data_IF_098831863546
#
_entry.id   IF_098831863546
#
_cell.length_a   1.000
_cell.length_b   1.000
_cell.length_c   1.000
_cell.angle_alpha   90.00
_cell.angle_beta   90.00
_cell.angle_gamma   90.00
#
_symmetry.space_group_name_H-M   'P 1'
#
loop_
_entity.id
_entity.type
_entity.pdbx_description
1 polymer ?
#
# COMPACT_ATOMS: atom_id res chain seq x y z
N UNK A 1 -36.31 -22.36 -31.52
CA UNK A 1 -35.92 -21.40 -32.38
C UNK A 1 -36.18 -20.14 -30.97
N UNK A 2 -35.14 -19.55 -30.12
CA UNK A 2 -35.39 -18.78 -29.41
C UNK A 2 -34.29 -18.51 -28.33
N UNK A 3 -33.52 -17.72 -28.61
CA UNK A 3 -32.26 -17.23 -27.68
C UNK A 3 -32.02 -15.77 -27.64
N UNK A 4 -31.67 -15.62 -26.55
CA UNK A 4 -30.56 -14.08 -26.16
C UNK A 4 -31.30 -12.76 -26.76
N UNK A 5 -32.07 -12.19 -26.48
CA UNK A 5 -32.48 -10.52 -25.96
C UNK A 5 -31.69 -10.42 -24.88
N UNK A 6 -30.08 -10.43 -25.32
CA UNK A 6 -28.80 -9.45 -24.18
C UNK A 6 -29.39 -8.41 -24.26
N UNK A 7 -28.72 -8.26 -23.05
CA UNK A 7 -29.39 -7.06 -22.12
C UNK A 7 -28.06 -5.54 -22.80
N UNK A 8 -29.19 -4.53 -23.54
CA UNK A 8 -28.38 -3.13 -23.75
C UNK A 8 -28.16 -2.55 -22.72
N UNK A 9 -29.01 -2.46 -21.55
CA UNK A 9 -28.78 -1.43 -20.18
C UNK A 9 -27.65 -2.05 -19.53
N UNK A 10 -26.95 -3.17 -19.74
CA UNK A 10 -25.48 -3.58 -18.71
C UNK A 10 -24.54 -2.70 -19.51
N UNK A 11 -24.68 -2.36 -21.03
CA UNK A 11 -22.95 -1.98 -21.87
C UNK A 11 -23.18 -0.67 -21.44
N UNK A 12 -24.30 0.23 -21.55
CA UNK A 12 -24.14 1.37 -20.77
C UNK A 12 -23.74 1.84 -19.65
N UNK A 13 -24.39 0.98 -18.59
CA UNK A 13 -23.75 1.11 -17.09
C UNK A 13 -22.40 1.08 -17.06
N UNK A 14 -22.02 -0.30 -17.73
CA UNK A 14 -20.49 -0.37 -17.51
C UNK A 14 -19.75 0.52 -18.25
N UNK A 15 -19.95 0.77 -19.51
CA UNK A 15 -19.33 2.43 -20.10
C UNK A 15 -19.12 3.90 -19.08
N UNK A 16 -20.40 4.17 -18.56
CA UNK A 16 -20.93 4.81 -17.36
C UNK A 16 -20.01 5.21 -16.32
N UNK A 17 -19.96 3.84 -15.51
CA UNK A 17 -19.41 3.57 -14.78
C UNK A 17 -17.60 3.43 -14.90
N UNK A 18 -16.77 3.00 -16.20
CA UNK A 18 -15.83 3.19 -16.63
C UNK A 18 -15.17 4.35 -16.95
N UNK A 19 -16.38 5.80 -17.47
CA UNK A 19 -15.93 6.69 -17.54
C UNK A 19 -16.05 7.53 -15.99
N UNK A 20 -16.87 7.19 -15.25
CA UNK A 20 -16.48 7.78 -14.26
C UNK A 20 -16.03 7.83 -13.46
N UNK A 21 -15.17 6.40 -13.19
CA UNK A 21 -13.38 5.97 -12.70
C UNK A 21 -12.94 6.74 -13.44
N UNK A 22 -12.61 6.79 -14.62
CA UNK A 22 -12.13 7.56 -15.16
C UNK A 22 -11.80 8.92 -14.98
N UNK A 23 -13.10 9.52 -14.92
CA UNK A 23 -13.04 11.15 -13.97
C UNK A 23 -12.71 11.45 -12.72
N UNK A 24 -12.95 10.01 -12.01
CA UNK A 24 -12.58 10.78 -10.63
C UNK A 24 -10.85 10.11 -10.46
N UNK A 25 -10.14 9.23 -10.78
CA UNK A 25 -8.80 8.84 -11.24
C UNK A 25 -7.85 10.33 -11.63
N UNK A 26 -8.48 11.17 -12.53
CA UNK A 26 -8.24 12.47 -13.44
C UNK A 26 -7.91 13.48 -11.90
N UNK A 27 -9.24 13.72 -11.94
CA UNK A 27 -9.49 14.70 -10.16
C UNK A 27 -8.79 14.24 -9.30
N UNK A 28 -8.50 13.13 -8.84
CA UNK A 28 -7.54 13.23 -8.13
C UNK A 28 -6.02 13.12 -8.15
N UNK A 29 -5.89 12.92 -9.26
CA UNK A 29 -4.37 13.49 -9.95
C UNK A 29 -3.72 15.02 -10.29
N UNK A 30 -5.18 15.49 -10.09
CA UNK A 30 -4.61 16.99 -10.05
C UNK A 30 -4.84 17.79 -8.88
N UNK A 31 -5.50 16.96 -7.89
CA UNK A 31 -5.83 17.72 -6.69
C UNK A 31 -4.52 17.45 -5.40
N UNK A 32 -4.00 16.26 -5.58
CA UNK A 32 -2.81 15.75 -4.87
C UNK A 32 -2.14 14.97 -6.27
N UNK A 33 -1.25 15.89 -6.41
CA UNK A 33 -0.01 15.52 -7.63
C UNK A 33 1.49 14.87 -6.77
N UNK A 34 1.19 15.03 -5.56
CA UNK A 34 2.63 14.47 -4.58
C UNK A 34 1.52 13.15 -3.46
N UNK A 35 1.68 11.93 -4.21
CA UNK A 35 0.88 10.69 -3.19
C UNK A 35 2.09 10.03 -1.83
N UNK A 36 1.64 10.16 -1.03
CA UNK A 36 2.66 9.94 0.31
C UNK A 36 1.98 8.19 0.48
N UNK A 37 3.13 7.43 1.21
CA UNK A 37 2.32 5.87 1.76
C UNK A 37 1.59 6.33 3.06
N UNK A 38 0.36 6.26 2.65
CA UNK A 38 -1.00 5.78 4.07
C UNK A 38 -0.67 5.03 4.84
N UNK A 39 -0.49 5.71 6.24
CA UNK A 39 -0.93 4.09 6.99
C UNK A 39 -2.01 3.27 6.81
N UNK A 40 -2.17 1.79 7.52
CA UNK A 40 -3.38 1.16 7.14
C UNK A 40 -4.05 1.22 7.47
N UNK A 41 -5.36 0.75 6.58
CA UNK A 41 -7.23 1.49 6.54
C UNK A 41 -7.21 2.74 6.26
N UNK A 42 -6.20 2.95 5.95
CA UNK A 42 -6.35 4.71 4.76
C UNK A 42 -7.70 4.43 3.73
N UNK A 43 -8.78 5.34 4.30
CA UNK A 43 -9.47 5.93 2.91
C UNK A 43 -9.14 6.33 1.51
N UNK A 44 -9.68 6.00 0.78
CA UNK A 44 -9.46 6.56 -0.99
C UNK A 44 -8.70 8.10 -0.60
N UNK A 45 -7.69 8.71 -1.54
CA UNK A 45 -7.13 9.75 -1.11
C UNK A 45 -8.00 10.98 -0.71
N UNK A 46 -8.70 11.35 -1.64
CA UNK A 46 -9.50 12.95 -1.46
C UNK A 46 -10.48 12.64 -0.33
N UNK A 47 -10.82 10.91 -0.30
CA UNK A 47 -12.09 10.77 1.16
C UNK A 47 -10.83 11.40 2.35
N UNK A 48 -9.88 10.83 2.50
CA UNK A 48 -8.66 11.07 3.46
C UNK A 48 -8.59 11.94 3.66
N UNK A 49 -8.51 13.00 2.70
CA UNK A 49 -7.67 14.44 2.90
C UNK A 49 -9.45 15.09 3.69
N UNK A 50 -10.00 14.51 3.64
CA UNK A 50 -12.01 15.47 3.78
C UNK A 50 -11.75 14.97 5.19
N UNK A 51 -11.37 13.50 5.22
CA UNK A 51 -11.88 13.37 6.91
C UNK A 51 -10.50 13.32 7.99
N UNK A 52 -9.38 13.11 7.10
CA UNK A 52 -8.41 13.80 8.43
C UNK A 52 -8.49 15.63 9.14
N UNK A 53 -8.90 14.92 10.82
CA UNK A 53 -8.25 16.26 11.51
C UNK A 53 -6.90 16.66 11.91
N UNK A 54 -6.14 15.70 11.24
CA UNK A 54 -4.77 16.20 11.68
C UNK A 54 -4.50 16.20 13.25
N UNK A 55 -5.11 15.58 14.06
CA UNK A 55 -4.74 15.42 15.69
C UNK A 55 -4.29 14.57 16.02
N UNK A 56 -2.84 13.63 15.16
CA UNK A 56 -2.38 13.05 15.54
C UNK A 56 -2.18 11.93 16.00
N UNK A 57 -3.51 11.51 17.02
CA UNK A 57 -3.24 10.29 17.61
C UNK A 57 -2.94 8.70 16.98
N UNK A 58 -3.16 8.68 15.51
CA UNK A 58 -2.34 7.22 14.61
C UNK A 58 -1.00 7.50 14.54
N UNK A 59 0.18 8.80 14.94
CA UNK A 59 1.07 8.84 14.94
C UNK A 59 1.74 8.43 16.37
N UNK A 60 0.88 8.84 17.64
CA UNK A 60 1.49 8.80 19.02
C UNK A 60 1.30 6.82 19.39
N UNK A 61 0.23 6.43 19.13
CA UNK A 61 -0.10 4.80 19.11
C UNK A 61 0.54 3.87 18.09
N UNK A 62 2.05 4.64 17.31
CA UNK A 62 2.35 3.85 16.24
C UNK A 62 3.58 2.74 17.18
N UNK A 63 3.57 2.14 17.61
CA UNK A 63 4.57 1.80 18.86
C UNK A 63 5.84 1.56 17.95
N UNK A 64 6.28 1.59 16.23
CA UNK A 64 7.48 1.84 16.43
C UNK A 64 7.65 3.07 15.41
N UNK A 65 6.91 4.06 15.19
CA UNK A 65 7.21 5.34 15.25
C UNK A 65 6.91 5.39 13.39
N UNK A 66 6.56 4.68 12.87
CA UNK A 66 6.65 4.47 11.31
C UNK A 66 5.95 5.63 10.70
N UNK A 67 5.08 6.21 11.57
CA UNK A 67 3.73 7.54 10.99
C UNK A 67 4.13 8.66 11.07
N UNK A 68 4.73 9.39 10.06
CA UNK A 68 5.22 10.72 10.53
C UNK A 68 4.17 11.61 9.91
N UNK A 69 3.97 13.17 10.45
CA UNK A 69 3.78 14.10 10.27
C UNK A 69 3.89 14.45 8.57
N UNK A 70 3.02 14.48 7.42
CA UNK A 70 3.55 15.16 6.38
C UNK A 70 3.83 16.69 6.33
N UNK A 71 4.75 16.90 5.98
CA UNK A 71 5.73 18.05 5.63
C UNK A 71 4.78 20.10 5.22
N UNK A 72 4.57 21.14 5.05
CA UNK A 72 4.25 21.81 5.32
C UNK A 72 4.27 21.83 3.15
N UNK A 73 5.25 21.39 2.85
CA UNK A 73 5.21 21.42 1.17
C UNK A 73 4.66 20.36 1.10
N UNK A 74 3.95 19.33 1.52
CA UNK A 74 2.99 18.19 1.02
C UNK A 74 1.51 18.92 0.22
N UNK A 75 1.30 20.39 0.15
CA UNK A 75 0.09 20.70 -0.17
C UNK A 75 -0.72 20.19 0.69
N UNK A 76 -2.16 19.72 0.22
CA UNK A 76 -3.40 19.79 0.27
C UNK A 76 -2.77 18.60 1.62
N UNK A 77 -1.79 17.67 1.77
CA UNK A 77 -1.60 16.15 2.21
C UNK A 77 -0.73 17.16 3.86
N UNK A 78 -0.43 18.43 3.97
CA UNK A 78 -0.04 18.89 4.98
C UNK A 78 -0.23 18.45 6.13
N UNK A 79 0.44 17.93 7.10
CA UNK A 79 -0.04 17.41 8.71
C UNK A 79 -0.97 16.45 8.30
N UNK A 80 -1.13 16.05 7.36
CA UNK A 80 -1.95 14.62 7.89
C UNK A 80 -0.42 13.70 8.05
N UNK A 81 -1.26 12.01 8.26
CA UNK A 81 -0.22 11.02 8.63
C UNK A 81 0.31 10.31 7.63
N UNK A 82 1.62 10.29 7.77
CA UNK A 82 2.45 9.29 5.95
C UNK A 82 3.44 8.57 6.70
N UNK A 83 3.51 7.41 5.80
CA UNK A 83 4.78 6.34 6.58
C UNK A 83 5.97 6.81 4.96
N UNK A 84 7.40 6.69 5.81
CA UNK A 84 8.34 6.50 5.05
C UNK A 84 8.85 5.50 5.33
N UNK A 85 8.51 4.12 4.08
CA UNK A 85 9.01 3.05 4.47
C UNK A 85 10.51 3.21 4.20
N UNK A 86 11.34 3.49 2.98
CA UNK A 86 12.55 3.93 3.34
C UNK A 86 13.58 4.18 4.53
N UNK A 87 13.15 4.80 5.80
CA UNK A 87 12.85 5.47 6.73
C UNK A 87 12.47 4.15 7.96
N UNK A 88 11.20 4.18 8.14
CA UNK A 88 10.82 3.19 9.04
C UNK A 88 9.69 2.58 8.56
N UNK A 89 9.66 1.23 8.29
CA UNK A 89 8.34 0.54 7.51
C UNK A 89 7.15 0.29 8.80
N UNK A 90 6.23 -0.01 8.47
CA UNK A 90 4.63 -0.46 8.92
C UNK A 90 5.45 -1.71 9.45
N UNK A 91 5.26 -2.50 10.51
CA UNK A 91 5.66 -4.06 11.18
C UNK A 91 4.42 -5.00 11.18
N UNK A 92 3.07 -4.27 10.19
CA UNK A 92 2.14 -4.93 10.52
C UNK A 92 1.68 -5.45 11.42
N UNK A 93 1.25 -4.37 12.62
CA UNK A 93 0.68 -4.64 14.17
C UNK A 93 -0.66 -5.26 13.93
N UNK A 94 -0.79 -6.71 14.36
CA UNK A 94 -2.33 -7.24 14.84
C UNK A 94 -3.02 -6.74 14.24
N UNK A 95 -3.41 -5.71 15.62
CA UNK A 95 -4.48 -4.98 16.21
C UNK A 95 -4.66 -3.77 15.39
N UNK A 96 -3.94 -3.10 14.36
CA UNK A 96 -3.73 -1.97 13.62
C UNK A 96 -4.23 -0.89 14.52
N UNK A 97 -3.44 -0.33 15.84
CA UNK A 97 -3.98 0.47 17.04
C UNK A 97 -4.09 2.04 16.01
N UNK A 98 -2.93 2.32 15.12
CA UNK A 98 -3.44 3.54 14.28
C UNK A 98 -4.43 3.58 13.39
N UNK A 99 -5.44 2.58 13.37
CA UNK A 99 -6.40 2.66 12.49
C UNK A 99 -7.61 2.95 13.29
N UNK A 100 -7.48 1.96 14.56
CA UNK A 100 -8.48 2.08 15.54
C UNK A 100 -8.50 3.73 16.35
N UNK A 101 -7.36 4.02 16.34
CA UNK A 101 -6.97 5.47 17.20
C UNK A 101 -7.93 6.60 16.73
N UNK A 102 -8.34 5.84 14.68
CA UNK A 102 -8.46 7.08 14.54
C UNK A 102 -10.25 7.55 14.66
N UNK A 103 -10.58 8.77 15.03
CA UNK A 103 -11.98 8.70 15.60
C UNK A 103 -13.30 9.35 14.07
N UNK A 104 -12.29 9.93 13.53
CA UNK A 104 -12.88 10.21 12.17
C UNK A 104 -13.29 9.31 10.97
N UNK A 105 -12.61 8.35 10.92
CA UNK A 105 -12.93 7.53 9.81
C UNK A 105 -11.81 7.63 8.47
N UNK A 106 -10.93 8.31 9.00
CA UNK A 106 -9.64 8.40 7.95
C UNK A 106 -9.25 7.75 7.63
N UNK A 107 -9.06 6.60 8.75
CA UNK A 107 -8.40 5.45 8.76
C UNK A 107 -9.43 4.51 9.44
N UNK A 108 -10.03 3.21 8.78
CA UNK A 108 -10.82 2.37 9.06
C UNK A 108 -9.82 0.71 9.29
N UNK A 109 -9.54 0.32 10.27
CA UNK A 109 -9.76 -0.94 10.03
C UNK A 109 -10.11 -2.00 9.31
N UNK A 110 -10.06 -2.65 8.15
CA UNK A 110 -11.19 -3.79 7.43
C UNK A 110 -11.19 -4.65 8.25
N UNK A 111 -12.48 -5.27 7.83
CA UNK A 111 -13.16 -6.38 8.52
C UNK A 111 -12.29 -7.71 8.53
N UNK A 112 -11.69 -8.28 7.38
CA UNK A 112 -11.02 -8.81 6.93
C UNK A 112 -9.22 -8.39 7.52
N UNK A 113 -9.01 -7.70 8.40
CA UNK A 113 -8.21 -7.35 8.74
C UNK A 113 -6.67 -6.56 7.57
N UNK A 114 -5.43 -7.36 8.03
CA UNK A 114 -4.69 -6.94 7.09
C UNK A 114 -4.84 -7.78 5.23
N UNK A 115 -5.57 -8.35 5.06
CA UNK A 115 -5.98 -9.08 3.89
C UNK A 115 -6.60 -8.31 3.11
N UNK A 116 -6.72 -7.11 3.54
CA UNK A 116 -7.35 -5.99 2.15
C UNK A 116 -6.43 -4.71 2.57
N UNK A 117 -5.42 -4.34 2.90
CA UNK A 117 -4.82 -3.45 3.34
C UNK A 117 -3.06 -3.82 2.76
N UNK A 118 -3.47 -2.49 1.32
CA UNK A 118 -2.27 -2.21 0.52
C UNK A 118 -1.91 -1.13 0.35
N UNK A 119 -0.64 -0.90 1.15
CA UNK A 119 -0.06 0.43 0.82
C UNK A 119 0.37 1.00 0.03
N UNK A 120 1.19 -0.36 -0.55
CA UNK A 120 2.19 0.28 -2.02
C UNK A 120 2.49 -0.94 -2.22
N UNK A 121 3.02 -1.12 -3.42
CA UNK A 121 3.31 -2.34 -4.73
C UNK A 121 4.83 -2.43 -4.80
N UNK A 122 5.35 -3.58 -4.27
CA UNK A 122 6.18 -4.15 -4.71
C UNK A 122 6.99 -5.06 -5.85
N UNK A 123 8.01 -4.25 -5.73
CA UNK A 123 8.71 -5.11 -7.22
C UNK A 123 10.01 -5.64 -6.86
N UNK A 124 10.56 -6.93 -7.40
CA UNK A 124 11.92 -7.15 -7.16
C UNK A 124 12.55 -6.70 -8.63
N UNK A 125 14.04 -6.33 -8.36
CA UNK A 125 14.77 -6.31 -9.03
C UNK A 125 15.56 -7.71 -9.45
N UNK A 126 15.85 -8.70 -10.14
CA UNK A 126 16.68 -9.92 -10.11
C UNK A 126 18.05 -9.84 -10.44
N UNK A 127 18.66 -8.56 -10.83
CA UNK A 127 19.73 -8.03 -11.28
C UNK A 127 20.52 -8.01 -10.37
N UNK A 128 19.85 -7.17 -9.35
CA UNK A 128 20.57 -6.51 -7.91
C UNK A 128 20.59 -7.81 -7.28
N UNK A 129 19.17 -8.86 -7.28
CA UNK A 129 19.04 -9.69 -6.03
C UNK A 129 20.27 -10.93 -5.97
N UNK A 130 21.51 -10.89 -5.08
CA UNK A 130 22.44 -11.84 -4.81
C UNK A 130 22.09 -13.23 -4.95
N UNK A 131 20.72 -14.07 -4.76
CA UNK A 131 20.05 -15.12 -4.76
C UNK A 131 20.40 -15.51 -6.82
N UNK A 132 20.04 -14.53 -7.31
CA UNK A 132 19.89 -14.77 -8.74
C UNK A 132 21.84 -14.74 -9.01
N UNK A 133 22.43 -14.06 -8.50
CA UNK A 133 24.06 -14.15 -8.63
C UNK A 133 24.66 -15.47 -7.66
N UNK A 134 24.30 -16.47 -7.54
CA UNK A 134 24.48 -17.82 -6.73
C UNK A 134 24.75 -17.62 -5.23
N UNK A 135 24.56 -16.31 -4.82
CA UNK A 135 24.61 -16.34 -3.06
C UNK A 135 23.31 -16.39 -2.18
N UNK A 136 23.36 -17.67 -1.11
CA UNK A 136 21.96 -17.86 -0.50
C UNK A 136 21.95 -16.52 0.14
N UNK A 137 20.80 -16.30 0.19
CA UNK A 137 20.04 -15.28 0.42
C UNK A 137 18.59 -15.29 0.68
N UNK A 138 17.82 -14.92 2.09
CA UNK A 138 16.49 -15.26 1.93
C UNK A 138 15.99 -14.03 3.61
N UNK A 139 17.00 -13.11 3.56
CA UNK A 139 16.41 -11.76 4.98
C UNK A 139 15.19 -11.31 4.37
N UNK A 140 14.54 -11.08 3.17
CA UNK A 140 13.37 -10.50 3.24
C UNK A 140 12.26 -11.13 3.01
N UNK A 141 12.26 -12.64 2.82
CA UNK A 141 11.32 -13.58 3.37
C UNK A 141 11.00 -13.66 4.95
N UNK A 142 12.21 -13.71 5.18
CA UNK A 142 12.24 -14.14 7.20
C UNK A 142 11.77 -12.69 7.79
N UNK A 143 12.06 -11.79 7.15
CA UNK A 143 11.39 -10.48 7.50
C UNK A 143 10.09 -10.15 6.99
N UNK A 144 9.75 -10.73 6.70
CA UNK A 144 8.24 -10.49 5.58
C UNK A 144 6.96 -10.79 6.80
N UNK A 145 6.36 -9.40 7.87
CA UNK A 145 5.78 -9.93 8.66
C UNK A 145 4.22 -10.74 8.35
N UNK A 146 3.93 -10.51 6.94
CA UNK A 146 3.02 -11.78 6.41
C UNK A 146 2.94 -12.72 5.94
N UNK A 147 4.68 -13.41 5.98
CA UNK A 147 5.11 -14.27 6.02
C UNK A 147 5.31 -14.93 4.21
N UNK A 148 5.10 -16.17 4.24
CA UNK A 148 5.02 -16.65 2.82
C UNK A 148 3.21 -16.58 2.03
N UNK A 149 2.88 -16.30 2.50
CA UNK A 149 1.40 -15.40 1.53
C UNK A 149 1.69 -14.10 0.80
N UNK A 150 3.00 -13.24 1.18
CA UNK A 150 3.54 -12.04 0.70
C UNK A 150 4.70 -12.52 -0.17
N UNK A 151 5.59 -13.32 0.80
CA UNK A 151 7.37 -13.25 0.60
C UNK A 151 7.70 -14.69 0.44
N UNK A 152 8.05 -15.24 -0.31
CA UNK A 152 8.37 -16.96 -0.09
C UNK A 152 9.81 -16.66 -0.94
N UNK A 153 10.24 -18.21 -0.87
CA UNK A 153 11.54 -18.77 -1.77
C UNK A 153 10.91 -19.86 -2.32
N UNK A 154 11.51 -19.97 -3.82
CA UNK A 154 11.23 -20.86 -4.73
C UNK A 154 12.17 -21.99 -4.33
N UNK A 155 11.85 -22.94 -5.08
CA UNK A 155 12.79 -24.32 -4.46
C UNK A 155 14.53 -23.84 -5.20
N UNK A 156 14.92 -22.90 -5.52
CA UNK A 156 16.41 -22.35 -6.11
C UNK A 156 16.72 -20.98 -4.67
N UNK A 157 15.76 -21.19 -3.89
CA UNK A 157 16.49 -20.08 -3.13
C UNK A 157 15.84 -18.61 -3.28
N UNK A 158 15.36 -18.05 -4.83
CA UNK A 158 14.91 -16.91 -5.54
C UNK A 158 13.96 -16.28 -4.56
N UNK A 159 13.95 -15.29 -4.36
CA UNK A 159 12.37 -14.98 -3.68
C UNK A 159 11.23 -14.64 -4.49
N UNK A 160 10.32 -14.74 -4.43
CA UNK A 160 9.50 -14.86 -5.29
C UNK A 160 7.84 -14.19 -4.64
N UNK A 161 7.31 -12.71 -4.96
CA UNK A 161 6.50 -12.12 -4.29
C UNK A 161 5.06 -12.82 -4.86
N UNK A 162 4.65 -12.57 -4.00
CA UNK A 162 2.65 -12.81 -4.24
C UNK A 162 2.24 -11.41 -3.70
N UNK A 163 1.63 -10.91 -4.99
CA UNK A 163 1.19 -9.25 -4.63
C UNK A 163 -0.28 -9.75 -3.92
N UNK A 164 -0.98 -10.63 -4.15
CA UNK A 164 -2.14 -10.53 -3.35
C UNK A 164 -2.02 -10.63 -1.61
N UNK A 165 -1.11 -11.15 -1.44
CA UNK A 165 -0.57 -11.18 0.06
C UNK A 165 -0.08 -10.03 0.63
N UNK A 166 0.58 -9.37 -0.19
CA UNK A 166 1.55 -8.25 -0.29
C UNK A 166 0.90 -7.17 0.47
N UNK A 167 1.05 -6.62 1.74
CA UNK A 167 0.24 -5.27 2.05
C UNK A 167 0.63 -4.45 2.09
N UNK A 168 2.04 -3.73 1.19
CA UNK A 168 3.17 -3.09 0.95
C UNK A 168 3.64 -2.37 2.26
N UNK A 169 4.02 -2.82 3.03
CA UNK A 169 3.98 -2.38 3.73
C UNK A 169 5.87 -2.16 4.41
N UNK A 170 7.03 -2.68 3.18
CA UNK A 170 7.89 -2.27 2.93
C UNK A 170 9.28 -2.62 3.82
N UNK A 171 8.90 -3.53 4.80
CA UNK A 171 10.00 -4.72 5.96
C UNK A 171 11.09 -5.11 4.78
N UNK A 172 10.73 -5.70 4.03
CA UNK A 172 11.32 -6.82 3.24
C UNK A 172 12.69 -5.48 2.26
N UNK A 173 12.61 -4.20 2.29
CA UNK A 173 12.76 -3.14 1.24
C UNK A 173 13.99 -2.82 2.48
N UNK A 174 14.17 -2.60 3.68
CA UNK A 174 14.74 -2.40 4.64
C UNK A 174 15.56 -3.31 4.94
N UNK A 175 15.06 -4.88 4.52
CA UNK A 175 15.84 -5.63 5.44
C UNK A 175 16.59 -6.41 4.52
N UNK A 176 17.09 -5.67 3.20
CA UNK A 176 17.36 -6.16 1.73
C UNK A 176 19.33 -6.09 1.95
N UNK A 177 20.05 -6.61 2.13
CA UNK A 177 21.69 -6.49 2.20
C UNK A 177 21.94 -5.59 1.17
N UNK A 178 21.21 -5.58 -0.14
CA UNK A 178 21.80 -4.72 -1.36
C UNK A 178 21.73 -3.43 -0.94
N UNK A 179 22.64 -2.57 -1.40
CA UNK A 179 22.57 -0.99 -1.42
C UNK A 179 22.98 -0.91 -3.81
N UNK A 180 22.09 -0.43 -3.95
CA UNK A 180 20.33 -0.31 -3.57
C UNK A 180 19.38 -1.16 -2.95
N UNK A 181 18.33 -1.06 -2.46
CA UNK A 181 17.84 -2.68 -2.49
C UNK A 181 17.22 -3.00 -3.50
N UNK A 182 17.30 -4.27 -3.73
CA UNK A 182 16.78 -5.27 -4.78
C UNK A 182 15.36 -5.14 -4.85
N UNK A 183 15.29 -4.79 -3.60
CA UNK A 183 13.32 -4.88 -3.29
C UNK A 183 12.80 -3.33 -4.05
N UNK A 184 12.04 -2.58 -4.51
CA UNK A 184 11.03 -1.65 -4.58
C UNK A 184 10.15 -1.24 -3.99
N UNK A 185 9.61 -0.55 -3.07
CA UNK A 185 8.42 -0.22 -2.92
C UNK A 185 7.89 1.06 -3.34
N UNK A 186 6.56 0.98 -4.37
CA UNK A 186 6.05 1.86 -5.18
C UNK A 186 4.37 2.16 -4.95
N UNK A 187 3.81 3.70 -5.09
CA UNK A 187 2.64 3.87 -5.05
C UNK A 187 1.51 3.05 -5.55
N UNK A 188 0.71 2.62 -5.41
CA UNK A 188 -0.26 2.21 -6.00
C UNK A 188 -0.79 3.02 -7.07
N UNK A 189 -1.01 2.53 -9.07
CA UNK A 189 -1.06 3.63 -9.72
C UNK A 189 -2.77 3.67 -9.48
N UNK A 190 -3.04 4.74 -9.43
CA UNK A 190 -4.89 4.73 -9.20
C UNK A 190 -5.25 4.68 -11.03
N UNK A 191 -5.75 3.37 -11.33
CA UNK A 191 -6.72 3.12 -11.96
C UNK A 191 -8.32 3.54 -12.26
#
# INVERSE_FOLDING_TARGET
MNGAARDRRGFFREAFDKLLREMTTRAEARVAPRRYFRPPGAAPEIAFLASCSRCGDCIDVCPVHAIITAPPAAGLAAGTPIIDPGIQACVVCQEMPCARACETGALVPPADGWARVHMGVLELDPERCITFQGMSCGVCARACPVGERALALDGRGHPVLKPEGCVGCGVCVTACVTSPSSLRLSLPIAT
#
